data_IF_967537819938
#
_entry.id   IF_967537819938
#
_cell.length_a   1.000
_cell.length_b   1.000
_cell.length_c   1.000
_cell.angle_alpha   90.00
_cell.angle_beta   90.00
_cell.angle_gamma   90.00
#
_symmetry.space_group_name_H-M   'P 1'
#
loop_
_entity.id
_entity.type
_entity.pdbx_description
1 polymer ?
#
# COMPACT_ATOMS: atom_id res chain seq x y z
N UNK A 1 30.60 70.31 47.65
CA UNK A 1 31.69 69.38 47.71
C UNK A 1 31.41 67.88 46.67
N UNK A 2 32.24 67.53 46.42
CA UNK A 2 32.97 66.36 45.71
C UNK A 2 31.90 65.32 45.06
N UNK A 3 31.93 64.76 44.18
CA UNK A 3 32.65 64.22 42.76
C UNK A 3 32.32 63.54 42.22
N UNK A 4 32.27 64.27 40.75
CA UNK A 4 32.20 63.66 39.12
C UNK A 4 33.47 62.25 39.56
N UNK A 5 33.17 60.65 39.05
CA UNK A 5 33.98 59.79 38.23
C UNK A 5 32.92 58.66 37.84
N UNK A 6 33.61 58.59 36.15
CA UNK A 6 33.08 57.52 35.43
C UNK A 6 34.11 56.71 35.20
N UNK A 7 34.27 55.27 35.16
CA UNK A 7 34.70 54.60 34.28
C UNK A 7 33.72 53.56 33.32
N UNK A 8 34.39 53.63 31.64
CA UNK A 8 33.31 52.48 31.10
C UNK A 8 34.40 50.88 31.41
N UNK A 9 33.19 49.91 30.49
CA UNK A 9 34.31 48.80 30.04
C UNK A 9 33.01 48.64 29.26
N UNK A 10 33.59 48.03 27.65
CA UNK A 10 33.70 47.15 26.46
C UNK A 10 33.34 46.39 26.45
N UNK A 11 32.50 44.97 26.21
CA UNK A 11 32.85 44.00 26.18
C UNK A 11 31.88 43.57 24.38
N UNK A 12 33.30 43.24 23.67
CA UNK A 12 32.73 42.62 22.33
C UNK A 12 32.58 41.14 22.22
N UNK A 13 31.33 41.26 21.70
CA UNK A 13 30.88 39.76 21.77
C UNK A 13 30.77 39.69 19.47
N UNK A 14 32.22 38.68 19.94
CA UNK A 14 32.10 38.07 18.49
C UNK A 14 31.03 36.91 17.85
N UNK A 15 30.86 37.09 16.57
CA UNK A 15 29.94 36.56 15.51
C UNK A 15 30.77 35.56 15.33
N UNK A 16 30.63 34.10 16.20
CA UNK A 16 31.34 32.82 15.87
C UNK A 16 30.56 32.27 14.82
N UNK A 17 31.46 31.75 13.42
CA UNK A 17 30.87 30.76 12.44
C UNK A 17 30.04 29.56 12.99
N UNK A 18 28.74 29.15 12.67
CA UNK A 18 28.62 27.60 12.76
C UNK A 18 29.22 27.07 11.11
N UNK A 19 30.45 26.17 11.50
CA UNK A 19 30.94 24.96 10.54
C UNK A 19 30.01 23.56 11.00
N UNK A 20 29.80 22.79 9.98
CA UNK A 20 29.34 21.55 10.30
C UNK A 20 27.93 20.92 10.38
N UNK A 21 27.39 20.57 9.38
CA UNK A 21 26.25 19.39 9.80
C UNK A 21 27.12 18.48 8.68
N UNK A 22 27.22 17.44 9.53
CA UNK A 22 28.33 15.93 8.53
C UNK A 22 26.94 15.29 8.33
N UNK A 23 27.38 14.86 6.95
CA UNK A 23 26.34 13.86 5.88
C UNK A 23 26.87 12.38 6.57
N UNK A 24 26.39 12.35 7.54
CA UNK A 24 26.54 10.63 7.89
C UNK A 24 25.67 9.48 6.36
N UNK A 25 26.69 9.36 5.95
CA UNK A 25 26.02 8.24 4.50
C UNK A 25 26.20 7.05 5.50
N UNK A 26 25.16 6.52 5.70
CA UNK A 26 24.62 4.92 5.74
C UNK A 26 25.23 3.66 5.18
N UNK A 27 25.88 2.90 5.87
CA UNK A 27 26.49 1.85 4.89
C UNK A 27 25.22 0.59 4.40
N UNK A 28 25.19 0.33 2.96
CA UNK A 28 24.52 -0.39 2.30
C UNK A 28 25.70 -1.62 2.68
N UNK A 29 24.33 -2.90 3.54
CA UNK A 29 24.85 -4.07 3.34
C UNK A 29 24.72 -4.78 2.80
N UNK A 30 26.00 -5.59 1.65
CA UNK A 30 25.49 -6.58 0.75
C UNK A 30 25.21 -7.53 1.75
N UNK A 31 24.25 -8.36 0.88
CA UNK A 31 23.70 -9.51 0.95
C UNK A 31 23.54 -10.32 -0.22
N UNK A 32 24.63 -10.71 -1.13
CA UNK A 32 24.59 -12.18 -1.63
C UNK A 32 23.69 -13.30 -1.49
N UNK A 33 22.43 -13.47 -2.15
CA UNK A 33 21.57 -14.45 -1.83
C UNK A 33 21.09 -14.78 -3.06
N UNK A 34 21.00 -16.51 -3.54
CA UNK A 34 21.10 -17.03 -4.47
C UNK A 34 19.33 -16.34 -5.53
N UNK A 35 19.64 -15.80 -6.32
CA UNK A 35 18.26 -15.79 -6.82
C UNK A 35 18.13 -16.98 -7.61
N UNK A 36 17.40 -17.62 -7.52
CA UNK A 36 16.07 -18.45 -8.07
C UNK A 36 15.46 -17.60 -9.49
N UNK A 37 15.86 -17.24 -10.35
CA UNK A 37 15.28 -16.78 -11.24
C UNK A 37 14.08 -17.03 -11.33
N UNK A 38 13.12 -17.00 -10.89
CA UNK A 38 11.46 -17.66 -11.09
C UNK A 38 11.02 -16.69 -12.12
N UNK A 39 10.92 -17.25 -13.14
CA UNK A 39 10.33 -16.40 -14.37
C UNK A 39 8.76 -16.68 -14.29
N UNK A 40 8.27 -15.79 -13.00
CA UNK A 40 6.82 -14.76 -13.10
C UNK A 40 6.47 -14.59 -14.50
N UNK A 41 5.17 -14.22 -14.98
CA UNK A 41 4.06 -13.83 -15.35
C UNK A 41 4.35 -12.75 -15.31
N UNK A 42 4.64 -11.25 -15.25
CA UNK A 42 4.46 -10.02 -15.51
C UNK A 42 3.49 -9.44 -16.10
N UNK A 43 2.39 -8.92 -16.13
CA UNK A 43 1.39 -8.52 -17.34
C UNK A 43 1.32 -6.71 -16.80
N UNK A 44 1.93 -6.07 -17.88
CA UNK A 44 2.31 -4.27 -17.05
C UNK A 44 0.99 -3.81 -17.85
N UNK A 45 0.11 -3.23 -17.73
CA UNK A 45 -0.79 -2.36 -18.19
C UNK A 45 -0.39 -0.67 -18.20
N UNK A 46 -0.44 0.42 -19.19
CA UNK A 46 -0.42 1.83 -19.11
C UNK A 46 -1.19 1.70 -19.97
N UNK A 47 -1.53 3.09 -19.80
CA UNK A 47 -2.57 4.03 -20.17
C UNK A 47 -1.67 5.71 -20.97
N UNK A 48 -1.04 5.09 -21.60
CA UNK A 48 -0.21 6.34 -21.79
C UNK A 48 -1.72 7.13 -23.26
N UNK A 49 -1.66 8.52 -22.95
CA UNK A 49 -2.56 9.37 -23.50
C UNK A 49 -1.67 9.40 -24.53
N UNK A 50 -2.91 9.45 -26.10
CA UNK A 50 -2.57 9.53 -27.19
C UNK A 50 -2.99 10.91 -27.34
N UNK A 51 -1.65 11.74 -28.14
CA UNK A 51 -1.78 13.45 -28.62
C UNK A 51 -2.76 13.89 -28.78
N UNK A 52 -2.72 15.09 -28.73
CA UNK A 52 -3.16 16.42 -29.78
C UNK A 52 -4.80 16.25 -30.19
N UNK A 53 -5.52 18.00 -29.22
CA UNK A 53 -5.94 19.03 -30.30
C UNK A 53 -6.43 19.97 -29.17
N UNK A 54 -5.86 20.91 -29.09
CA UNK A 54 -6.10 21.92 -28.62
C UNK A 54 -6.77 22.51 -29.19
N UNK A 55 -8.20 22.67 -28.42
CA UNK A 55 -9.55 23.59 -28.32
C UNK A 55 -10.30 24.51 -27.13
N UNK A 56 -9.92 24.98 -26.94
CA UNK A 56 -10.73 26.33 -26.03
C UNK A 56 -11.07 26.04 -24.50
N UNK A 57 -10.68 26.65 -23.40
CA UNK A 57 -10.88 27.06 -22.15
C UNK A 57 -12.04 27.02 -21.46
N UNK A 58 -12.53 25.71 -21.03
CA UNK A 58 -13.47 26.30 -19.86
C UNK A 58 -12.51 25.15 -18.67
N UNK A 59 -12.37 25.71 -17.71
CA UNK A 59 -11.60 25.61 -16.64
C UNK A 59 -12.33 24.21 -15.85
N UNK A 60 -12.77 22.90 -16.71
CA UNK A 60 -12.90 22.02 -16.08
C UNK A 60 -11.61 21.12 -15.33
N UNK A 61 -12.17 20.98 -14.32
CA UNK A 61 -10.55 20.40 -13.39
C UNK A 61 -10.13 18.73 -13.91
N UNK A 62 -9.27 18.20 -13.79
CA UNK A 62 -8.73 17.04 -14.53
C UNK A 62 -9.89 16.07 -14.64
N UNK A 63 -10.83 15.70 -15.86
CA UNK A 63 -11.68 14.84 -15.92
C UNK A 63 -11.18 13.67 -15.66
N UNK A 64 -11.45 12.57 -15.02
CA UNK A 64 -11.28 11.06 -14.99
C UNK A 64 -11.73 10.79 -15.68
N UNK A 65 -10.98 9.79 -16.59
CA UNK A 65 -11.66 8.85 -17.66
C UNK A 65 -11.61 7.32 -17.46
N UNK A 66 -12.82 6.65 -17.48
CA UNK A 66 -12.95 5.43 -17.05
C UNK A 66 -12.25 3.83 -18.50
N UNK A 67 -11.44 3.50 -18.25
CA UNK A 67 -10.76 2.81 -18.93
C UNK A 67 -10.79 1.19 -18.59
N UNK A 68 -10.38 0.30 -19.51
CA UNK A 68 -10.54 -1.16 -19.09
C UNK A 68 -9.25 -1.70 -20.15
N UNK A 69 -8.58 -2.48 -19.31
CA UNK A 69 -7.42 -3.43 -19.74
C UNK A 69 -7.69 -4.61 -21.01
N UNK A 70 -6.83 -5.02 -21.46
CA UNK A 70 -6.81 -5.93 -22.08
C UNK A 70 -7.26 -7.07 -21.15
N UNK A 71 -7.76 -8.40 -21.55
CA UNK A 71 -7.78 -9.55 -20.69
C UNK A 71 -6.48 -10.05 -20.82
N UNK A 72 -6.37 -10.70 -19.63
CA UNK A 72 -5.02 -10.93 -19.01
C UNK A 72 -5.70 -12.67 -17.91
N UNK A 73 -4.69 -13.75 -18.20
CA UNK A 73 -5.12 -14.65 -17.51
C UNK A 73 -4.39 -14.55 -15.89
N UNK A 74 -5.21 -15.00 -15.08
CA UNK A 74 -4.89 -15.55 -13.37
C UNK A 74 -5.07 -17.11 -13.20
N UNK A 75 -4.19 -17.44 -12.39
CA UNK A 75 -3.82 -18.67 -11.42
C UNK A 75 -4.92 -18.45 -10.43
N UNK A 76 -5.64 -19.39 -9.97
CA UNK A 76 -5.87 -19.28 -8.43
C UNK A 76 -4.82 -19.14 -7.54
N UNK A 77 -4.86 -18.72 -6.57
CA UNK A 77 -3.91 -18.00 -5.50
C UNK A 77 -3.77 -17.14 -4.75
N UNK A 78 -2.84 -16.51 -4.63
CA UNK A 78 -2.54 -15.31 -4.45
C UNK A 78 -1.72 -14.18 -5.53
N UNK A 79 -2.45 -13.35 -6.08
CA UNK A 79 -1.61 -11.70 -7.05
C UNK A 79 -1.14 -10.79 -6.18
N UNK A 80 0.26 -10.45 -6.58
CA UNK A 80 0.39 -9.03 -6.33
C UNK A 80 -0.02 -8.46 -7.28
N UNK A 81 -0.53 -6.89 -7.07
CA UNK A 81 -0.36 -6.05 -7.47
C UNK A 81 -0.12 -4.89 -7.01
N UNK A 82 0.75 -4.54 -8.17
CA UNK A 82 1.17 -3.22 -8.07
C UNK A 82 0.91 -1.95 -8.57
N UNK A 83 0.93 -0.85 -8.72
CA UNK A 83 -0.47 0.33 -8.85
C UNK A 83 0.15 1.34 -8.70
N UNK A 84 0.88 2.35 -9.93
CA UNK A 84 1.18 4.18 -9.84
C UNK A 84 0.21 4.92 -10.58
N UNK A 85 -0.21 6.20 -9.89
CA UNK A 85 -1.04 6.82 -10.68
C UNK A 85 -0.11 8.56 -10.31
N UNK A 86 -0.27 9.01 -11.51
CA UNK A 86 0.63 10.39 -11.47
C UNK A 86 -0.74 11.17 -11.90
N UNK A 87 -1.75 11.64 -11.28
CA UNK A 87 -2.60 12.81 -11.41
C UNK A 87 -3.28 12.83 -10.11
N UNK A 88 -3.75 14.18 -10.44
CA UNK A 88 -4.36 14.73 -8.38
C UNK A 88 -5.58 14.91 -8.21
N UNK A 89 -6.36 13.95 -8.87
CA UNK A 89 -7.85 13.40 -8.79
C UNK A 89 -7.87 12.04 -8.68
N UNK A 90 -9.01 11.38 -8.38
CA UNK A 90 -9.67 9.72 -8.14
C UNK A 90 -8.66 8.99 -8.91
N UNK A 91 -8.05 8.26 -8.35
CA UNK A 91 -7.61 6.93 -8.92
C UNK A 91 -8.43 5.20 -8.45
N UNK A 92 -9.05 5.27 -8.92
CA UNK A 92 -10.16 3.70 -8.67
C UNK A 92 -9.67 2.53 -9.81
N UNK A 93 -9.65 1.52 -9.00
CA UNK A 93 -9.42 0.33 -9.94
C UNK A 93 -10.03 -0.71 -9.26
N UNK A 94 -10.93 -1.52 -9.44
CA UNK A 94 -11.10 -2.90 -9.41
C UNK A 94 -10.65 -4.34 -10.88
N UNK A 95 -10.39 -5.32 -9.84
CA UNK A 95 -10.38 -6.64 -10.72
C UNK A 95 -11.47 -6.98 -11.03
N UNK A 96 -11.58 -7.51 -12.21
CA UNK A 96 -13.12 -8.24 -12.36
C UNK A 96 -12.20 -9.20 -13.55
N UNK A 97 -13.57 -10.66 -12.99
CA UNK A 97 -13.31 -11.91 -13.40
C UNK A 97 -14.05 -12.03 -15.57
N UNK A 98 -13.69 -12.02 -16.17
CA UNK A 98 -14.15 -12.20 -17.78
C UNK A 98 -15.49 -13.07 -18.02
N UNK A 99 -15.24 -14.41 -16.96
CA UNK A 99 -16.40 -15.45 -16.95
C UNK A 99 -17.86 -15.09 -16.70
N UNK A 100 -17.75 -13.64 -15.99
CA UNK A 100 -18.99 -12.81 -15.70
C UNK A 100 -19.52 -11.74 -16.33
N UNK A 101 -18.68 -11.68 -17.56
CA UNK A 101 -18.80 -10.46 -18.62
C UNK A 101 -20.23 -11.15 -19.46
N UNK A 102 -20.41 -12.27 -19.99
CA UNK A 102 -21.33 -12.93 -20.68
C UNK A 102 -22.82 -13.29 -19.99
N UNK A 103 -22.93 -13.47 -18.89
CA UNK A 103 -24.01 -12.89 -18.38
C UNK A 103 -24.77 -11.70 -17.94
N UNK A 104 -24.24 -10.32 -18.05
CA UNK A 104 -25.08 -9.38 -17.59
C UNK A 104 -25.28 -8.53 -18.87
N UNK A 105 -26.21 -9.09 -19.60
CA UNK A 105 -26.87 -7.92 -19.69
C UNK A 105 -27.80 -6.74 -19.36
N UNK A 106 -26.84 -6.26 -18.83
CA UNK A 106 -27.60 -5.13 -17.74
C UNK A 106 -26.06 -4.04 -18.28
N UNK A 107 -26.09 -2.93 -19.30
CA UNK A 107 -25.95 -1.84 -19.54
C UNK A 107 -26.42 -0.71 -18.07
N UNK A 108 -27.09 -1.45 -17.24
CA UNK A 108 -27.38 -0.66 -15.98
C UNK A 108 -26.19 -0.21 -15.99
N UNK A 109 -25.10 0.71 -15.30
CA UNK A 109 -24.85 1.73 -14.30
C UNK A 109 -24.61 0.58 -13.06
N UNK A 110 -23.48 0.45 -12.90
CA UNK A 110 -22.64 -0.09 -12.23
C UNK A 110 -22.41 1.28 -10.26
N UNK A 111 -23.56 0.45 -9.68
CA UNK A 111 -23.96 1.41 -8.61
C UNK A 111 -22.80 0.83 -7.38
N UNK A 112 -21.93 1.53 -7.62
CA UNK A 112 -21.13 1.50 -6.57
C UNK A 112 -21.76 1.30 -5.35
N UNK A 113 -21.98 0.01 -4.97
CA UNK A 113 -22.61 -0.27 -3.39
C UNK A 113 -21.29 -0.76 -2.27
N UNK A 114 -20.98 0.08 -1.74
CA UNK A 114 -19.84 0.12 -0.11
C UNK A 114 -20.91 -1.04 0.49
N UNK A 115 -19.47 -1.51 1.49
CA UNK A 115 -19.29 -2.46 2.72
C UNK A 115 -20.31 -3.65 2.35
N UNK A 116 -19.63 -4.83 2.00
CA UNK A 116 -20.56 -6.16 2.09
C UNK A 116 -18.88 -6.97 2.28
N UNK A 117 -18.87 -6.75 3.79
CA UNK A 117 -17.83 -8.21 4.36
C UNK A 117 -19.09 -8.97 4.56
N UNK A 118 -19.28 -9.74 3.45
CA UNK A 118 -18.93 -11.73 4.34
C UNK A 118 -19.22 -12.32 2.97
N UNK A 119 -18.52 -13.26 2.76
CA UNK A 119 -18.12 -14.15 1.51
C UNK A 119 -18.39 -13.73 0.29
N UNK A 120 -17.29 -13.99 -0.46
CA UNK A 120 -16.76 -13.94 -1.20
C UNK A 120 -17.72 -14.21 -2.34
N UNK A 121 -18.82 -13.82 -3.03
CA UNK A 121 -19.66 -13.88 -4.26
C UNK A 121 -18.90 -14.56 -5.23
N UNK A 122 -18.49 -15.94 -5.83
CA UNK A 122 -18.18 -15.54 -7.71
C UNK A 122 -18.71 -14.63 -8.16
N UNK A 123 -18.06 -13.53 -8.66
CA UNK A 123 -18.31 -12.50 -9.09
C UNK A 123 -18.43 -10.91 -8.89
N UNK A 124 -17.74 -10.79 -7.69
CA UNK A 124 -17.81 -9.05 -7.14
C UNK A 124 -16.70 -8.67 -7.92
N UNK A 125 -16.78 -7.57 -8.51
CA UNK A 125 -15.29 -6.69 -8.43
C UNK A 125 -14.84 -6.73 -7.56
N UNK A 126 -13.45 -7.00 -7.55
CA UNK A 126 -12.29 -6.71 -6.22
C UNK A 126 -11.89 -5.38 -6.31
N UNK A 127 -12.48 -4.57 -5.49
CA UNK A 127 -11.50 -3.15 -5.19
C UNK A 127 -10.24 -3.56 -4.64
N UNK A 128 -9.18 -2.58 -5.52
CA UNK A 128 -7.51 -2.44 -5.53
C UNK A 128 -7.63 -1.74 -4.94
N UNK A 129 -8.02 -0.32 -5.48
CA UNK A 129 -7.60 0.96 -5.08
C UNK A 129 -8.82 1.83 -5.09
N UNK A 130 -9.22 2.89 -3.85
CA UNK A 130 -10.00 4.14 -4.22
C UNK A 130 -8.95 5.23 -3.61
N UNK A 131 -8.37 5.60 -4.37
CA UNK A 131 -7.59 6.69 -3.78
C UNK A 131 -7.51 7.83 -4.61
N UNK A 132 -6.78 9.32 -3.99
CA UNK A 132 -7.02 10.78 -4.67
C UNK A 132 -5.66 11.15 -4.69
N UNK A 133 -5.03 11.44 -5.79
CA UNK A 133 -3.62 11.94 -5.85
C UNK A 133 -2.98 11.19 -6.34
N UNK A 134 -1.43 11.60 -6.55
CA UNK A 134 -0.58 10.89 -6.82
C UNK A 134 0.36 9.82 -6.26
N UNK A 135 -0.22 8.83 -6.52
CA UNK A 135 0.15 7.34 -5.25
C UNK A 135 1.04 5.82 -6.05
N UNK A 136 1.41 5.33 -5.24
CA UNK A 136 2.61 4.19 -5.52
C UNK A 136 2.01 2.94 -4.72
N UNK A 137 1.00 2.55 -4.59
CA UNK A 137 0.45 1.43 -3.67
C UNK A 137 0.66 -0.17 -3.98
N UNK A 138 0.61 -1.26 -3.67
CA UNK A 138 0.69 -2.72 -4.06
C UNK A 138 -0.17 -3.14 -2.74
N UNK A 139 -1.24 -4.61 -3.27
CA UNK A 139 -1.82 -5.29 -2.58
C UNK A 139 -2.13 -6.53 -2.85
N UNK A 140 -1.54 -7.58 -1.75
CA UNK A 140 -1.36 -8.81 -1.89
C UNK A 140 -3.19 -9.43 -1.91
N UNK A 141 -3.57 -9.75 -2.83
CA UNK A 141 -4.97 -10.25 -3.08
C UNK A 141 -5.44 -11.69 -3.58
N UNK A 142 -6.19 -12.51 -2.88
CA UNK A 142 -6.90 -13.73 -3.38
C UNK A 142 -7.30 -13.69 -4.60
N UNK A 143 -6.78 -14.76 -5.43
CA UNK A 143 -7.07 -15.23 -6.81
C UNK A 143 -8.51 -16.41 -6.28
N UNK A 144 -9.59 -16.35 -6.23
CA UNK A 144 -10.31 -17.66 -6.02
C UNK A 144 -10.78 -18.09 -7.39
N UNK A 145 -10.82 -17.77 -8.52
CA UNK A 145 -10.93 -18.10 -9.70
C UNK A 145 -10.00 -18.39 -10.85
N UNK A 146 -9.40 -19.30 -11.49
CA UNK A 146 -8.46 -19.30 -12.79
C UNK A 146 -8.89 -18.68 -13.14
N UNK A 147 -8.34 -17.34 -14.41
CA UNK A 147 -9.23 -17.74 -16.22
C UNK A 147 -8.84 -16.13 -16.34
N UNK A 148 -9.58 -15.57 -16.93
CA UNK A 148 -9.37 -14.19 -17.78
C UNK A 148 -9.82 -13.36 -16.86
N UNK A 149 -9.13 -12.22 -16.75
CA UNK A 149 -9.41 -11.58 -15.90
C UNK A 149 -9.39 -9.75 -16.79
N UNK A 150 -9.80 -8.13 -16.33
CA UNK A 150 -9.46 -7.71 -16.74
C UNK A 150 -9.43 -6.37 -15.30
N UNK A 151 -8.84 -5.26 -15.46
CA UNK A 151 -8.70 -4.21 -14.75
C UNK A 151 -9.74 -3.01 -15.31
N UNK A 152 -10.84 -2.60 -14.30
CA UNK A 152 -11.63 -1.22 -14.48
C UNK A 152 -10.84 0.02 -13.97
N UNK A 153 -10.46 1.00 -14.54
CA UNK A 153 -9.62 1.77 -14.40
C UNK A 153 -10.26 3.20 -14.15
N UNK A 154 -10.72 3.90 -13.25
CA UNK A 154 -11.01 5.31 -13.77
C UNK A 154 -9.40 6.16 -12.82
N UNK A 155 -9.36 6.77 -14.06
CA UNK A 155 -8.05 7.82 -13.39
C UNK A 155 -7.93 9.33 -14.20
N UNK A 156 -7.79 10.14 -13.78
CA UNK A 156 -7.45 11.61 -14.28
C UNK A 156 -5.86 11.69 -15.09
N UNK A 157 -4.77 10.86 -14.62
CA UNK A 157 -3.11 11.05 -14.93
C UNK A 157 -3.04 9.62 -15.25
N UNK A 158 -2.35 9.61 -15.51
CA UNK A 158 -1.03 8.31 -15.84
C UNK A 158 -1.08 7.32 -15.10
N UNK A 159 -1.13 6.37 -15.26
CA UNK A 159 -1.09 5.24 -14.42
C UNK A 159 -0.28 4.26 -15.07
N UNK A 160 -0.11 2.94 -14.14
CA UNK A 160 0.73 1.63 -14.24
C UNK A 160 0.06 0.69 -13.71
N UNK A 161 -0.44 -0.64 -14.00
CA UNK A 161 -0.89 -1.71 -13.31
C UNK A 161 0.61 -2.66 -13.41
N UNK A 162 1.07 -3.48 -12.37
CA UNK A 162 1.62 -4.64 -12.69
C UNK A 162 1.29 -5.87 -12.00
N UNK A 163 1.00 -6.87 -12.21
CA UNK A 163 0.15 -8.25 -11.72
C UNK A 163 1.66 -8.92 -11.65
N UNK A 164 1.77 -9.91 -10.80
CA UNK A 164 2.76 -10.96 -10.27
C UNK A 164 2.03 -12.11 -10.00
N UNK A 165 2.08 -13.44 -9.74
CA UNK A 165 1.96 -14.28 -9.00
C UNK A 165 2.71 -15.05 -8.77
N UNK A 166 3.70 -14.65 -7.66
CA UNK A 166 5.13 -15.32 -7.18
C UNK A 166 4.55 -16.43 -6.48
N UNK A 167 4.88 -17.50 -6.71
CA UNK A 167 5.13 -19.12 -5.70
C UNK A 167 6.33 -19.21 -4.64
N UNK A 168 6.36 -18.54 -3.39
CA UNK A 168 8.11 -18.65 -3.35
C UNK A 168 7.75 -19.84 -2.15
N UNK A 169 8.61 -20.96 -2.22
CA UNK A 169 8.60 -21.57 -1.42
C UNK A 169 9.99 -21.82 -0.02
N UNK A 170 10.11 -20.23 0.14
CA UNK A 170 11.16 -20.11 0.99
C UNK A 170 10.87 -18.47 1.19
N UNK A 171 11.10 -17.70 2.40
CA UNK A 171 11.19 -16.31 2.96
C UNK A 171 12.21 -16.29 3.54
N UNK A 172 12.53 -15.12 4.04
CA UNK A 172 13.69 -14.31 5.22
C UNK A 172 12.50 -14.53 6.79
N UNK A 173 12.99 -14.50 7.93
CA UNK A 173 12.19 -14.44 9.00
C UNK A 173 12.64 -13.47 9.30
N UNK A 174 12.21 -12.16 9.03
CA UNK A 174 12.00 -10.47 9.45
C UNK A 174 11.33 -10.75 10.88
N UNK A 175 11.01 -9.73 11.51
CA UNK A 175 10.80 -9.19 12.65
C UNK A 175 9.93 -8.14 12.54
N UNK A 176 10.17 -7.19 11.33
CA UNK A 176 10.07 -6.22 11.17
C UNK A 176 9.62 -5.36 9.85
N UNK A 177 8.49 -4.44 9.30
CA UNK A 177 8.29 -4.05 8.39
C UNK A 177 7.57 -2.60 8.45
N UNK A 178 7.54 -1.77 7.27
CA UNK A 178 7.47 -0.53 7.63
C UNK A 178 6.88 0.11 5.98
N UNK A 179 5.83 0.77 5.92
CA UNK A 179 5.41 1.14 4.70
C UNK A 179 4.65 2.77 4.70
N UNK A 180 4.39 2.97 3.49
CA UNK A 180 3.37 4.22 3.52
C UNK A 180 2.01 3.87 2.50
N UNK A 181 0.58 4.33 2.98
CA UNK A 181 -0.26 4.01 2.33
C UNK A 181 -0.58 2.79 2.08
N UNK A 182 -1.25 2.15 1.02
CA UNK A 182 -1.66 0.77 0.96
C UNK A 182 -0.48 -0.45 0.55
N UNK A 183 0.46 -1.13 1.16
CA UNK A 183 1.03 -1.82 0.61
C UNK A 183 1.15 -3.43 0.93
N UNK A 184 1.40 -4.31 0.10
CA UNK A 184 2.34 -5.70 0.27
C UNK A 184 3.67 -5.82 0.58
N UNK A 185 3.62 -6.42 2.09
CA UNK A 185 5.27 -6.87 2.38
C UNK A 185 5.82 -7.55 1.42
N UNK A 186 7.05 -7.70 1.57
CA UNK A 186 7.97 -8.73 1.05
C UNK A 186 7.74 -9.92 1.51
N UNK A 187 7.76 -11.18 1.23
CA UNK A 187 7.05 -12.57 1.56
C UNK A 187 8.15 -12.87 2.53
N UNK A 188 7.72 -13.26 3.80
CA UNK A 188 8.46 -13.79 5.11
C UNK A 188 8.11 -15.44 5.61
N UNK A 189 9.08 -15.90 6.32
CA UNK A 189 8.44 -17.48 6.81
C UNK A 189 8.21 -16.94 8.58
N UNK A 190 7.29 -17.74 9.13
CA UNK A 190 7.16 -17.57 10.23
C UNK A 190 6.78 -19.18 10.93
N UNK A 191 7.15 -19.50 11.93
CA UNK A 191 7.06 -20.56 12.60
C UNK A 191 5.76 -20.65 13.23
N UNK A 192 4.67 -22.08 13.57
CA UNK A 192 3.95 -22.20 14.07
C UNK A 192 4.15 -21.92 15.30
N UNK A 193 2.61 -21.51 15.60
CA UNK A 193 2.71 -21.38 17.06
C UNK A 193 2.56 -20.09 17.75
N UNK A 194 1.95 -19.31 18.54
CA UNK A 194 1.45 -17.94 19.15
C UNK A 194 2.86 -17.45 18.56
N UNK A 195 2.02 -15.90 17.87
CA UNK A 195 2.90 -14.63 17.60
C UNK A 195 2.33 -13.17 17.90
N UNK A 196 2.79 -12.36 18.39
CA UNK A 196 1.91 -11.14 18.48
C UNK A 196 2.68 -10.45 17.47
N UNK A 197 1.55 -10.01 17.17
CA UNK A 197 1.52 -9.11 15.60
C UNK A 197 1.21 -7.25 16.64
N UNK A 198 2.43 -6.02 16.38
CA UNK A 198 2.11 -5.11 17.06
C UNK A 198 2.34 -3.84 15.47
N UNK A 199 1.03 -3.47 15.27
CA UNK A 199 0.74 -2.33 14.38
C UNK A 199 0.80 -1.04 14.48
N UNK A 200 1.97 -0.58 14.62
CA UNK A 200 1.70 1.10 14.66
C UNK A 200 2.10 2.02 13.60
N UNK A 201 1.00 3.18 13.37
CA UNK A 201 0.69 4.14 12.74
C UNK A 201 0.66 5.60 13.18
N UNK A 202 2.10 6.26 13.49
CA UNK A 202 2.57 7.45 13.52
C UNK A 202 1.52 8.46 13.80
N UNK A 203 1.51 8.45 11.92
CA UNK A 203 0.50 9.68 11.68
C UNK A 203 -0.57 8.86 12.06
N UNK A 204 -1.49 8.47 13.15
CA UNK A 204 -2.83 7.86 12.83
C UNK A 204 -3.84 7.98 11.31
N UNK A 205 -4.86 7.55 11.77
CA UNK A 205 -5.92 7.23 10.54
C UNK A 205 -6.48 5.97 10.47
N UNK A 206 -7.14 5.56 9.80
CA UNK A 206 -7.47 3.48 9.29
C UNK A 206 -6.53 3.15 8.35
N UNK A 207 -6.34 2.31 9.05
CA UNK A 207 -5.65 0.91 8.68
C UNK A 207 -6.35 -0.16 8.47
N UNK A 208 -5.81 -1.41 8.08
CA UNK A 208 -6.21 -2.61 7.85
C UNK A 208 -5.18 -3.40 7.80
N UNK A 209 -4.73 -4.85 8.24
CA UNK A 209 -4.05 -5.23 7.87
C UNK A 209 -4.67 -6.51 7.69
N UNK A 210 -4.12 -7.54 6.70
CA UNK A 210 -4.47 -9.10 6.41
C UNK A 210 -2.90 -9.65 6.77
N UNK A 211 -2.95 -10.81 7.39
CA UNK A 211 -1.71 -11.86 7.24
C UNK A 211 -2.53 -12.81 6.24
N UNK A 212 -1.54 -13.45 5.33
CA UNK A 212 -2.22 -14.20 3.72
C UNK A 212 -1.05 -15.18 3.74
N UNK A 213 -1.94 -16.29 3.36
CA UNK A 213 -0.47 -17.35 3.08
C UNK A 213 -0.43 -17.29 1.25
N UNK A 214 0.51 -18.44 0.80
CA UNK A 214 1.01 -18.34 -0.18
C UNK A 214 -0.55 -18.55 -1.49
N UNK A 215 -1.51 -19.17 -1.21
CA UNK A 215 -2.64 -19.35 -1.68
C UNK A 215 -4.08 -18.24 -1.61
N UNK A 216 -3.19 -17.37 -0.56
CA UNK A 216 -3.84 -15.94 -0.55
C UNK A 216 -5.10 -15.80 0.58
N UNK A 217 -5.15 -16.97 1.20
CA UNK A 217 -6.19 -17.18 2.07
C UNK A 217 -5.79 -16.27 3.45
N UNK A 218 -6.83 -15.56 4.21
CA UNK A 218 -6.41 -14.81 5.07
C UNK A 218 -6.21 -15.76 5.82
N UNK A 219 -5.20 -15.56 6.75
CA UNK A 219 -4.61 -16.47 8.27
C UNK A 219 -5.19 -15.88 9.29
N UNK A 220 -5.17 -14.46 9.23
CA UNK A 220 -5.43 -13.81 10.41
C UNK A 220 -5.77 -12.10 10.05
N UNK A 221 -6.31 -11.42 10.32
CA UNK A 221 -7.21 -9.74 10.39
C UNK A 221 -6.88 -9.20 11.37
N UNK A 222 -6.17 -7.60 11.70
CA UNK A 222 -6.12 -7.22 12.67
C UNK A 222 -6.33 -5.72 12.29
N UNK A 223 -7.81 -5.32 12.85
CA UNK A 223 -8.45 -4.01 12.60
C UNK A 223 -7.55 -3.01 12.83
N UNK A 224 -7.79 -1.73 12.38
CA UNK A 224 -7.16 -0.83 12.81
C UNK A 224 -8.16 -0.11 13.98
N UNK A 225 -7.10 0.55 15.13
CA UNK A 225 -8.09 1.48 15.77
C UNK A 225 -8.78 2.06 15.31
N UNK A 226 -10.59 1.99 15.30
CA UNK A 226 -11.88 3.09 15.10
C UNK A 226 -11.59 3.66 16.39
N UNK A 227 -10.73 4.33 16.28
CA UNK A 227 -10.74 5.75 16.96
C UNK A 227 -12.07 6.61 16.84
N UNK A 228 -12.68 7.04 17.93
CA UNK A 228 -14.47 7.54 18.15
C UNK A 228 -13.80 9.25 17.31
N UNK A 229 -14.33 9.16 15.83
CA UNK A 229 -14.61 10.05 15.32
C UNK A 229 -14.54 11.44 14.93
N UNK A 230 -14.91 11.38 16.31
CA UNK A 230 -15.92 12.58 17.33
C UNK A 230 -14.60 13.43 17.68
N UNK A 231 -13.53 12.95 17.77
CA UNK A 231 -12.04 13.67 18.03
C UNK A 231 -11.26 13.70 16.91
N UNK A 232 -11.22 15.18 16.48
CA UNK A 232 -10.79 15.97 15.57
C UNK A 232 -9.44 16.09 15.37
N UNK A 233 -8.86 14.96 16.26
CA UNK A 233 -7.01 14.68 16.42
C UNK A 233 -6.71 13.45 15.81
N UNK A 234 -6.20 13.47 14.58
CA UNK A 234 -5.12 12.10 14.52
C UNK A 234 -4.16 11.84 15.14
N UNK A 235 -4.05 10.80 16.14
CA UNK A 235 -3.26 10.92 16.95
C UNK A 235 -2.23 9.29 16.93
N UNK A 236 -1.58 9.24 17.19
CA UNK A 236 -0.87 8.34 16.84
C UNK A 236 -0.92 6.98 17.68
N UNK A 237 -1.28 5.73 16.68
CA UNK A 237 -1.85 4.36 17.52
C UNK A 237 -0.79 3.33 17.30
N UNK A 238 -0.79 2.35 18.08
CA UNK A 238 -0.64 1.28 18.66
C UNK A 238 -1.43 -0.39 18.73
N UNK A 239 -1.63 -1.72 17.88
CA UNK A 239 -2.58 -2.05 18.07
C UNK A 239 -1.93 -3.30 18.12
N UNK A 240 -2.31 -3.93 19.06
CA UNK A 240 -1.44 -4.72 19.32
C UNK A 240 -2.54 -6.19 19.09
N UNK A 241 -1.95 -7.56 18.28
CA UNK A 241 -2.95 -8.99 17.93
C UNK A 241 -1.88 -9.88 18.07
N UNK A 242 -3.00 -11.08 19.17
CA UNK A 242 -2.27 -12.32 19.48
C UNK A 242 -2.88 -13.36 18.40
N UNK A 243 -1.49 -14.06 17.27
CA UNK A 243 -2.40 -15.00 16.30
C UNK A 243 -1.68 -16.49 16.58
N UNK A 244 -2.19 -17.39 16.61
CA UNK A 244 -1.96 -19.23 16.72
C UNK A 244 -1.45 -19.06 14.84
N UNK A 245 -0.09 -19.61 14.64
CA UNK A 245 0.24 -19.71 13.23
C UNK A 245 0.12 -21.08 13.41
N UNK A 246 -0.87 -21.85 11.92
CA UNK A 246 -1.03 -23.20 12.51
C UNK A 246 0.12 -24.32 11.89
N UNK A 247 0.55 -23.50 10.91
CA UNK A 247 1.76 -24.27 10.29
C UNK A 247 2.67 -23.50 10.03
N UNK A 248 4.03 -23.92 9.92
CA UNK A 248 4.79 -22.85 9.41
C UNK A 248 5.30 -22.90 7.88
N UNK A 249 5.33 -21.90 7.46
CA UNK A 249 5.37 -21.51 6.16
C UNK A 249 5.58 -20.04 5.90
N UNK A 250 5.33 -19.64 4.71
CA UNK A 250 5.87 -18.39 4.27
C UNK A 250 3.94 -17.54 3.63
N UNK A 251 4.50 -16.58 4.27
CA UNK A 251 3.17 -15.54 4.61
C UNK A 251 3.67 -14.20 4.08
N UNK A 252 2.33 -13.55 3.50
CA UNK A 252 2.94 -12.22 3.36
C UNK A 252 1.24 -10.99 4.19
N UNK A 253 2.11 -10.05 4.53
CA UNK A 253 0.89 -8.76 5.18
C UNK A 253 0.52 -7.85 3.90
N UNK A 254 -0.64 -7.69 3.73
CA UNK A 254 -1.50 -6.93 3.09
C UNK A 254 -2.30 -5.74 3.66
N UNK A 255 -0.92 -4.75 3.52
CA UNK A 255 -2.02 -3.43 4.41
C UNK A 255 -2.50 -2.52 3.77
N UNK A 256 -3.50 -2.05 4.15
CA UNK A 256 -4.70 -1.20 3.53
C UNK A 256 -4.00 0.34 4.83
N UNK A 257 -3.92 1.39 4.27
CA UNK A 257 -3.31 2.52 5.07
C UNK A 257 -3.41 3.71 4.54
N UNK A 258 -4.23 5.25 4.89
CA UNK A 258 -3.43 5.94 4.33
C UNK A 258 -2.53 7.24 4.60
N UNK A 259 -1.44 6.37 5.42
CA UNK A 259 -0.37 6.80 6.13
C UNK A 259 0.59 5.73 6.27
N UNK A 260 2.09 6.96 6.86
CA UNK A 260 3.09 5.79 7.28
C UNK A 260 1.99 4.59 8.08
N UNK A 261 3.01 3.24 8.52
CA UNK A 261 2.77 2.06 9.22
C UNK A 261 4.25 1.53 9.86
N UNK A 262 4.38 1.15 10.74
CA UNK A 262 5.01 -0.22 11.30
C UNK A 262 4.62 -0.91 11.69
N UNK A 263 4.85 -2.37 11.35
CA UNK A 263 4.46 -3.99 11.61
C UNK A 263 6.01 -4.41 12.53
N UNK A 264 5.81 -4.83 13.91
CA UNK A 264 6.88 -6.05 14.25
C UNK A 264 5.90 -7.09 14.97
N UNK A 265 6.82 -8.14 14.32
CA UNK A 265 6.44 -9.08 14.68
C UNK A 265 7.36 -9.93 15.96
N UNK A 266 6.75 -10.60 16.89
CA UNK A 266 7.66 -11.33 17.84
C UNK A 266 6.92 -12.57 18.40
N UNK A 267 7.78 -13.98 18.40
CA UNK A 267 7.17 -14.59 19.45
C UNK A 267 6.55 -14.33 20.73
N UNK A 268 5.36 -15.30 20.93
CA UNK A 268 4.77 -15.18 22.29
C UNK A 268 5.80 -15.88 23.86
N UNK A 269 6.07 -15.18 24.75
CA UNK A 269 6.81 -15.74 25.72
C UNK A 269 6.48 -17.18 26.53
#
# INVERSE_FOLDING_TARGET
>A
MVKKGSFGRTVEGETRARTGLRRVVFNILTACGLIATIVTPIVIADACKGGGQETSAEEQGPKSELSATDLFGLELGLAIVNMTHQGEGSFVVNLLSAEQGETAETSGRLEFFGDQEDGARPGAALSLADKTGSVDISRAVPVPVSGEHLFEVKADGPWTIQVEQPRPSSAPEPTRFSGNDDSATPFFHLSSGPKTIDVTNPAGGSYMVFLRDTDGNEVHRIPGDEADQTQQEVQPSTVSSEVDIQEDGVYILDVRADSLWMIEISDDE
#
